data_IF_648886225949
#
_entry.id   IF_648886225949
#
_cell.length_a   1.000
_cell.length_b   1.000
_cell.length_c   1.000
_cell.angle_alpha   90.00
_cell.angle_beta   90.00
_cell.angle_gamma   90.00
#
_symmetry.space_group_name_H-M   'P 1'
#
loop_
_entity.id
_entity.type
_entity.pdbx_description
1 polymer ?
#
# COMPACT_ATOMS: atom_id res chain seq x y z
N UNK A 1 10.01 -15.75 14.17
CA UNK A 1 10.71 -14.64 14.07
C UNK A 1 11.47 -14.81 12.77
N UNK A 2 11.63 -16.18 12.25
CA UNK A 2 11.74 -16.07 11.05
C UNK A 2 10.49 -15.84 9.79
N UNK A 3 9.41 -16.05 10.03
CA UNK A 3 7.85 -15.77 9.20
C UNK A 3 8.01 -14.24 9.30
N UNK A 4 8.18 -13.18 10.51
CA UNK A 4 8.15 -11.83 9.61
C UNK A 4 8.93 -11.14 8.84
N UNK A 5 10.18 -11.98 9.14
CA UNK A 5 11.44 -11.35 7.88
C UNK A 5 10.91 -12.02 6.36
N UNK A 6 10.37 -12.93 6.29
CA UNK A 6 9.59 -13.00 5.04
C UNK A 6 8.43 -12.82 4.69
N UNK A 7 7.72 -12.29 5.60
CA UNK A 7 6.50 -11.21 5.01
C UNK A 7 7.30 -9.85 4.84
N UNK A 8 8.12 -9.39 5.30
CA UNK A 8 8.76 -7.82 5.17
C UNK A 8 9.18 -7.93 3.47
N UNK A 9 10.33 -9.13 3.29
CA UNK A 9 10.98 -9.53 2.10
C UNK A 9 9.64 -9.14 0.96
N UNK A 10 8.62 -10.00 1.23
CA UNK A 10 7.90 -9.93 0.06
C UNK A 10 6.94 -8.90 0.45
N UNK A 11 6.94 -7.82 1.22
CA UNK A 11 6.25 -6.61 0.75
C UNK A 11 7.36 -5.77 0.32
N UNK A 12 8.42 -5.95 0.51
CA UNK A 12 9.45 -4.81 -0.31
C UNK A 12 9.38 -5.32 -1.59
N UNK A 13 9.33 -6.44 -2.19
CA UNK A 13 9.44 -7.40 -3.78
C UNK A 13 7.93 -6.87 -4.18
N UNK A 14 6.89 -6.86 -3.56
CA UNK A 14 5.32 -6.21 -3.76
C UNK A 14 5.62 -4.43 -4.38
N UNK A 15 5.98 -3.93 -3.69
CA UNK A 15 6.33 -2.62 -4.05
C UNK A 15 7.53 -2.78 -5.13
N UNK A 16 7.77 -3.19 -5.47
CA UNK A 16 8.85 -3.39 -6.68
C UNK A 16 8.23 -3.22 -7.96
N UNK A 17 6.81 -4.46 -7.49
CA UNK A 17 5.90 -4.82 -8.83
C UNK A 17 5.15 -3.78 -9.48
N UNK A 18 5.17 -2.67 -8.61
CA UNK A 18 3.79 -1.54 -8.99
C UNK A 18 4.21 -0.46 -9.39
N UNK A 19 5.71 0.04 -9.05
CA UNK A 19 6.52 0.99 -10.23
C UNK A 19 6.34 0.84 -11.70
N UNK A 20 5.68 2.08 -12.31
CA UNK A 20 5.73 2.49 -13.35
C UNK A 20 7.25 1.92 -13.89
N UNK A 21 7.52 1.22 -15.27
CA UNK A 21 8.76 0.79 -15.77
C UNK A 21 9.74 1.79 -15.69
N UNK A 22 9.40 3.22 -15.93
CA UNK A 22 10.30 4.05 -16.48
C UNK A 22 10.94 4.74 -14.74
N UNK A 23 10.23 4.27 -13.57
CA UNK A 23 10.80 4.42 -12.48
C UNK A 23 11.62 3.56 -11.86
N UNK A 24 11.06 1.94 -12.30
CA UNK A 24 12.09 1.03 -11.97
C UNK A 24 13.19 1.01 -12.41
N UNK A 25 13.19 1.43 -14.03
CA UNK A 25 14.78 2.08 -14.94
C UNK A 25 15.63 3.19 -14.25
N UNK A 26 14.80 3.81 -13.75
CA UNK A 26 15.57 4.68 -12.97
C UNK A 26 16.33 4.51 -11.00
N UNK A 27 15.87 3.47 -10.93
CA UNK A 27 15.87 3.15 -9.28
C UNK A 27 17.51 2.12 -9.86
N UNK A 28 17.22 0.94 -11.01
CA UNK A 28 18.39 0.31 -11.24
C UNK A 28 19.55 1.28 -12.04
N UNK A 29 19.43 2.01 -12.21
CA UNK A 29 20.58 3.36 -13.03
C UNK A 29 21.55 3.76 -11.68
N UNK A 30 20.41 4.08 -10.69
CA UNK A 30 21.06 4.79 -9.32
C UNK A 30 21.56 3.99 -8.92
N UNK A 31 21.18 1.89 -8.66
CA UNK A 31 21.62 1.17 -8.00
C UNK A 31 23.33 1.09 -8.54
N UNK A 32 23.14 0.73 -9.96
CA UNK A 32 23.96 0.33 -10.58
C UNK A 32 25.39 1.39 -10.61
N UNK A 33 24.96 2.43 -10.52
CA UNK A 33 25.95 3.98 -9.86
C UNK A 33 26.96 3.60 -9.29
N UNK A 34 25.88 3.17 -7.96
CA UNK A 34 26.14 2.75 -6.71
C UNK A 34 26.61 1.84 -6.21
N UNK A 35 26.64 1.05 -6.82
CA UNK A 35 27.51 -0.67 -6.93
C UNK A 35 29.12 -0.15 -7.95
N UNK A 36 28.80 0.17 -9.12
CA UNK A 36 29.98 0.79 -9.58
C UNK A 36 31.01 1.46 -8.65
N UNK A 37 30.48 2.56 -7.57
CA UNK A 37 31.04 3.37 -7.17
C UNK A 37 31.92 2.45 -5.51
N UNK A 38 30.87 1.80 -5.13
CA UNK A 38 31.29 0.55 -4.14
C UNK A 38 32.11 -0.50 -4.93
N UNK A 39 32.04 -1.04 -5.64
CA UNK A 39 32.79 -2.25 -5.91
C UNK A 39 34.72 -0.80 -6.50
N UNK A 40 34.36 0.54 -7.18
CA UNK A 40 36.13 0.77 -7.09
C UNK A 40 36.31 1.20 -5.45
N UNK A 41 35.70 1.26 -4.63
CA UNK A 41 36.10 1.51 -3.33
C UNK A 41 36.76 0.45 -2.87
N UNK A 42 35.95 -0.80 -3.00
CA UNK A 42 36.34 -2.04 -2.44
C UNK A 42 37.87 -2.67 -2.99
N UNK A 43 37.36 -2.22 -4.42
CA UNK A 43 38.94 -2.80 -4.97
C UNK A 43 39.97 -1.46 -4.73
N UNK A 44 39.95 -0.56 -4.00
CA UNK A 44 40.72 0.14 -3.73
C UNK A 44 41.34 -0.49 -2.15
N UNK A 45 40.65 -0.62 -1.13
CA UNK A 45 40.52 -0.72 0.09
C UNK A 45 41.22 -2.50 0.00
N UNK A 46 40.81 -2.77 -1.01
CA UNK A 46 41.32 -4.58 -1.13
C UNK A 46 43.19 -4.51 -1.03
N UNK A 47 43.18 -3.75 -2.12
CA UNK A 47 45.08 -3.18 -2.90
C UNK A 47 45.45 -2.43 -1.81
N UNK A 48 44.85 -1.57 -0.58
CA UNK A 48 45.74 -1.08 0.66
C UNK A 48 45.74 -2.46 1.66
N UNK A 49 44.94 -3.14 1.67
CA UNK A 49 44.67 -3.97 2.72
C UNK A 49 45.90 -4.90 2.31
N UNK A 50 46.27 -5.37 0.76
CA UNK A 50 47.61 -6.35 0.63
C UNK A 50 48.61 -5.89 1.16
N UNK A 51 48.67 -4.43 0.50
CA UNK A 51 50.08 -3.87 1.05
C UNK A 51 50.35 -3.13 2.86
N UNK A 52 49.27 -3.38 3.69
CA UNK A 52 49.39 -3.53 4.87
C UNK A 52 50.30 -4.87 5.47
N UNK A 53 49.26 -5.99 4.89
CA UNK A 53 49.73 -7.15 4.91
C UNK A 53 51.33 -7.30 4.77
N UNK A 54 51.68 -7.20 3.28
CA UNK A 54 52.95 -6.73 3.08
C UNK A 54 53.65 -6.19 3.94
N UNK A 55 53.41 -5.36 4.80
CA UNK A 55 54.39 -4.56 5.34
C UNK A 55 54.20 -5.08 7.07
N UNK A 56 53.41 -6.09 7.32
CA UNK A 56 53.26 -6.99 8.79
C UNK A 56 53.71 -8.16 9.01
N UNK A 57 53.53 -8.66 7.23
CA UNK A 57 54.52 -9.84 7.33
C UNK A 57 56.04 -9.61 7.03
N UNK A 58 56.71 -8.29 7.31
CA UNK A 58 58.04 -8.26 7.56
C UNK A 58 58.59 -8.73 8.78
N UNK A 59 58.70 -9.44 9.92
CA UNK A 59 59.46 -9.56 10.87
C UNK A 59 60.25 -8.38 11.08
N UNK A 60 60.22 -8.20 12.14
CA UNK A 60 61.13 -6.99 12.12
C UNK A 60 62.79 -7.64 12.26
N UNK A 61 63.10 -8.12 11.12
CA UNK A 61 64.70 -8.01 11.29
C UNK A 61 65.76 -6.94 11.71
N UNK A 62 65.45 -6.97 12.79
CA UNK A 62 66.82 -6.57 13.26
C UNK A 62 68.77 -6.32 13.13
N UNK A 63 68.13 -7.38 12.21
CA UNK A 63 69.77 -7.46 11.49
C UNK A 63 69.75 -6.45 10.31
N UNK A 64 68.90 -6.00 9.90
CA UNK A 64 69.02 -4.84 8.66
C UNK A 64 69.45 -3.56 8.99
N UNK A 65 70.10 -2.85 10.25
CA UNK A 65 70.31 -1.99 10.80
C UNK A 65 72.38 -2.41 10.44
N UNK A 66 72.66 -2.95 9.91
CA UNK A 66 74.13 -3.46 9.37
C UNK A 66 74.91 -1.45 8.79
N UNK A 67 75.26 -1.17 9.86
CA UNK A 67 75.79 0.01 9.98
C UNK A 67 76.81 0.31 8.09
N UNK A 68 76.41 1.73 7.85
CA UNK A 68 77.22 1.51 6.41
C UNK A 68 78.72 1.31 6.41
N UNK A 69 79.21 1.97 7.68
CA UNK A 69 80.73 1.15 8.03
C UNK A 69 81.41 0.05 8.01
N UNK A 70 79.90 -1.05 7.52
CA UNK A 70 80.63 -2.81 8.25
C UNK A 70 80.57 -2.85 7.05
N UNK A 71 79.69 -2.39 5.92
CA UNK A 71 79.60 -2.60 4.41
C UNK A 71 80.60 -2.24 3.53
N UNK A 72 80.67 -1.28 4.08
CA UNK A 72 82.47 -0.63 3.28
C UNK A 72 83.62 -0.94 3.82
N UNK A 73 83.84 -1.29 5.04
CA UNK A 73 85.28 -2.18 5.71
C UNK A 73 85.17 -3.53 4.84
N UNK A 74 84.10 -4.11 4.73
CA UNK A 74 83.75 -5.55 4.15
C UNK A 74 84.02 -5.48 2.78
N UNK A 75 83.60 -4.25 2.06
CA UNK A 75 84.03 -4.62 0.48
C UNK A 75 85.68 -3.97 -0.08
N UNK A 76 86.10 -3.57 1.28
CA UNK A 76 87.88 -3.32 1.25
C UNK A 76 88.66 -4.17 1.48
N UNK A 77 87.71 -5.64 2.39
CA UNK A 77 88.63 -6.50 2.36
C UNK A 77 88.58 -7.76 1.33
N UNK A 78 87.25 -7.51 1.29
CA UNK A 78 87.30 -8.14 -0.44
C UNK A 78 88.08 -8.24 -1.36
N UNK A 79 88.12 -6.63 -1.72
CA UNK A 79 89.22 -6.03 -2.86
C UNK A 79 90.60 -6.42 -2.54
N UNK A 80 90.79 -6.53 -1.50
CA UNK A 80 92.46 -6.82 -1.09
C UNK A 80 92.26 -8.49 -1.19
N UNK A 81 91.82 -9.21 -1.11
CA UNK A 81 91.35 -10.19 -1.10
C UNK A 81 91.84 -10.66 -2.38
N UNK A 82 91.23 -10.44 -3.32
CA UNK A 82 90.89 -9.85 -5.07
C UNK A 82 92.50 -10.16 -5.35
N UNK A 83 92.87 -8.96 -4.69
CA UNK A 83 93.92 -8.20 -5.21
C UNK A 83 95.30 -9.12 -4.91
N UNK A 84 95.56 -9.60 -3.93
CA UNK A 84 96.37 -10.66 -3.41
C UNK A 84 96.26 -11.75 -4.23
N UNK A 85 94.99 -12.69 -4.94
CA UNK A 85 95.32 -13.57 -5.35
C UNK A 85 95.55 -13.90 -6.67
N UNK A 86 95.01 -12.10 -7.51
CA UNK A 86 95.73 -11.50 -8.69
C UNK A 86 97.15 -11.59 -8.66
N UNK A 87 97.40 -10.72 -8.19
CA UNK A 87 99.28 -11.05 -7.67
C UNK A 87 100.12 -12.20 -7.80
N UNK A 88 99.67 -13.48 -6.35
CA UNK A 88 100.00 -14.55 -6.51
C UNK A 88 100.11 -15.38 -8.13
N UNK A 89 98.52 -14.99 -8.69
CA UNK A 89 98.58 -15.67 -10.17
C UNK A 89 99.50 -14.72 -10.92
N UNK A 90 100.03 -13.63 -11.20
CA UNK A 90 100.72 -13.15 -12.07
C UNK A 90 102.32 -13.24 -11.75
N UNK A 91 102.65 -13.56 -10.15
CA UNK A 91 104.64 -14.00 -9.77
C UNK A 91 104.30 -15.10 -10.84
N UNK A 92 103.24 -16.33 -10.47
CA UNK A 92 103.42 -17.68 -11.11
C UNK A 92 103.17 -17.52 -12.58
N UNK A 93 102.57 -16.55 -13.08
CA UNK A 93 102.36 -16.55 -14.78
C UNK A 93 104.05 -16.22 -15.54
N UNK A 94 104.42 -14.92 -14.73
CA UNK A 94 105.62 -14.73 -15.19
C UNK A 94 106.99 -16.01 -14.75
N UNK A 95 106.97 -16.15 -13.65
CA UNK A 95 107.93 -17.34 -13.37
C UNK A 95 108.00 -18.51 -14.45
N UNK A 96 106.61 -18.83 -14.87
CA UNK A 96 106.07 -19.40 -15.92
C UNK A 96 106.82 -19.30 -17.42
N UNK A 97 106.21 -17.74 -17.79
CA UNK A 97 106.34 -17.63 -18.91
C UNK A 97 107.63 -17.02 -19.50
N UNK A 98 108.39 -16.65 -18.31
CA UNK A 98 109.40 -15.38 -18.76
C UNK A 98 110.52 -16.46 -18.17
N UNK A 99 110.77 -16.60 -16.69
CA UNK A 99 111.80 -16.98 -15.76
C UNK A 99 112.41 -18.03 -16.28
N UNK A 100 111.35 -19.34 -16.45
CA UNK A 100 111.68 -20.34 -17.38
C UNK A 100 111.77 -20.92 -18.19
N UNK A 101 111.51 -19.63 -19.12
CA UNK A 101 111.71 -19.68 -20.96
C UNK A 101 113.17 -18.95 -21.21
N UNK A 102 113.57 -17.86 -20.41
CA UNK A 102 114.97 -17.48 -21.06
C UNK A 102 116.34 -17.74 -19.87
N UNK A 103 115.15 -18.58 -18.98
CA UNK A 103 117.08 -19.46 -17.82
C UNK A 103 118.30 -19.52 -18.54
N UNK A 104 118.27 -20.06 -19.55
CA UNK A 104 119.38 -20.34 -20.68
C UNK A 104 119.86 -19.45 -21.75
N UNK A 105 119.36 -18.22 -21.92
CA UNK A 105 119.59 -17.16 -22.51
C UNK A 105 119.69 -16.17 -22.01
N UNK A 106 120.14 -15.72 -20.82
CA UNK A 106 120.28 -14.67 -20.05
C UNK A 106 120.84 -13.60 -20.33
N UNK A 107 120.56 -12.56 -20.81
CA UNK A 107 121.49 -11.35 -21.04
C UNK A 107 121.41 -11.34 -22.73
N UNK A 108 120.55 -11.97 -23.43
CA UNK A 108 120.34 -12.43 -24.85
C UNK A 108 119.60 -11.16 -25.58
N UNK A 109 119.65 -10.66 -26.91
CA UNK A 109 118.60 -9.72 -27.33
C UNK A 109 117.01 -10.21 -27.33
N UNK A 110 117.11 -11.32 -27.36
CA UNK A 110 116.27 -12.67 -27.90
C UNK A 110 115.27 -12.76 -25.76
N UNK A 111 115.58 -12.47 -24.80
CA UNK A 111 115.32 -12.89 -24.08
C UNK A 111 114.97 -11.77 -24.03
N UNK A 112 115.50 -9.95 -23.47
CA UNK A 112 115.06 -8.94 -23.68
C UNK A 112 113.81 -8.55 -24.88
N UNK A 113 113.58 -9.07 -26.12
CA UNK A 113 112.72 -8.96 -26.54
C UNK A 113 110.97 -9.97 -25.80
N UNK A 114 111.67 -11.07 -25.69
CA UNK A 114 110.63 -11.42 -24.72
C UNK A 114 110.47 -11.40 -23.67
N UNK A 115 110.89 -10.81 -22.51
CA UNK A 115 110.63 -9.39 -21.81
C UNK A 115 109.51 -8.61 -21.80
N UNK A 116 110.00 -7.23 -23.29
CA UNK A 116 109.59 -6.43 -23.30
C UNK A 116 108.12 -7.20 -24.16
N UNK A 117 107.61 -7.68 -24.92
CA UNK A 117 106.23 -8.37 -25.70
C UNK A 117 105.46 -8.68 -24.30
N UNK A 118 105.70 -9.53 -23.27
CA UNK A 118 105.04 -9.69 -22.29
C UNK A 118 104.69 -8.64 -21.20
N UNK A 119 105.56 -7.00 -21.29
CA UNK A 119 105.16 -6.47 -20.36
C UNK A 119 103.94 -5.86 -21.41
N UNK A 120 104.33 -5.58 -23.15
CA UNK A 120 103.27 -4.86 -23.61
C UNK A 120 101.97 -6.10 -24.03
N UNK A 121 101.95 -7.12 -23.84
CA UNK A 121 100.75 -7.93 -23.78
C UNK A 121 100.02 -7.77 -22.61
N UNK A 122 100.80 -7.78 -21.45
CA UNK A 122 100.18 -7.35 -20.16
C UNK A 122 99.98 -5.80 -20.23
N UNK A 123 100.05 -4.87 -20.24
CA UNK A 123 99.73 -3.64 -20.44
C UNK A 123 98.23 -3.68 -20.95
N UNK A 124 97.86 -4.19 -22.62
CA UNK A 124 96.80 -4.28 -23.04
C UNK A 124 95.98 -5.25 -22.35
N UNK A 125 96.11 -6.14 -21.91
CA UNK A 125 95.47 -7.05 -21.07
C UNK A 125 94.58 -5.83 -19.80
N UNK A 126 95.44 -5.58 -19.12
CA UNK A 126 95.25 -4.59 -17.88
C UNK A 126 94.14 -3.72 -18.42
N UNK A 127 94.64 -2.63 -19.81
CA UNK A 127 94.02 -1.63 -20.43
C UNK A 127 92.60 -2.11 -20.58
N UNK A 128 92.46 -3.76 -21.12
CA UNK A 128 91.11 -4.04 -21.89
C UNK A 128 90.11 -4.53 -20.47
N UNK A 129 90.89 -4.82 -19.17
CA UNK A 129 89.75 -4.70 -17.92
C UNK A 129 89.63 -3.34 -17.43
N UNK A 130 90.40 -2.28 -17.73
CA UNK A 130 90.04 -1.18 -17.01
C UNK A 130 89.13 -0.97 -17.71
N UNK A 131 88.69 -0.65 -19.06
CA UNK A 131 87.59 -0.08 -19.80
C UNK A 131 86.46 -1.23 -19.46
N UNK A 132 86.43 -2.29 -19.14
CA UNK A 132 85.48 -3.26 -18.97
C UNK A 132 84.90 -2.84 -17.45
N UNK A 133 85.65 -2.68 -16.54
CA UNK A 133 85.47 -2.00 -15.31
C UNK A 133 84.95 -0.69 -15.15
N UNK A 134 85.09 -0.19 -15.78
CA UNK A 134 84.84 1.39 -15.96
C UNK A 134 83.33 1.57 -16.81
N UNK A 135 82.73 0.53 -17.70
CA UNK A 135 81.76 0.48 -18.36
C UNK A 135 80.95 -0.08 -17.21
N UNK A 136 81.48 -1.31 -15.90
CA UNK A 136 79.87 -1.81 -15.28
C UNK A 136 79.88 -0.61 -14.47
N UNK A 137 80.96 0.32 -14.21
CA UNK A 137 81.28 1.15 -12.81
C UNK A 137 80.30 1.95 -12.86
N UNK A 138 80.14 2.77 -14.22
CA UNK A 138 78.97 3.55 -14.79
C UNK A 138 77.78 3.37 -15.05
N UNK A 139 77.19 1.75 -15.40
CA UNK A 139 76.23 1.07 -15.21
C UNK A 139 75.62 0.87 -13.62
N UNK A 140 76.46 0.87 -13.39
CA UNK A 140 75.74 0.43 -11.30
C UNK A 140 75.85 1.50 -10.49
N UNK A 141 76.64 2.64 -11.34
CA UNK A 141 75.70 4.08 -10.47
C UNK A 141 74.49 4.22 -11.05
N UNK A 142 74.15 4.30 -12.59
CA UNK A 142 73.25 4.79 -12.81
C UNK A 142 71.84 3.79 -11.62
N UNK A 143 72.24 2.39 -12.16
CA UNK A 143 71.24 1.32 -11.13
C UNK A 143 71.14 1.78 -9.81
N UNK A 144 72.52 2.14 -9.38
CA UNK A 144 72.33 3.00 -7.54
C UNK A 144 71.17 4.22 -7.55
N UNK A 145 71.06 5.24 -8.40
CA UNK A 145 70.59 6.42 -8.93
C UNK A 145 68.84 6.28 -9.06
N UNK A 146 68.85 5.12 -9.59
CA UNK A 146 67.40 4.63 -9.68
C UNK A 146 66.43 3.80 -8.96
N UNK A 147 67.48 2.85 -8.33
CA UNK A 147 66.69 2.45 -7.12
C UNK A 147 66.81 3.56 -5.66
N UNK A 148 67.64 4.48 -5.38
CA UNK A 148 66.93 5.40 -4.72
C UNK A 148 65.94 6.19 -5.19
N UNK A 149 65.79 6.55 -6.38
CA UNK A 149 64.92 7.57 -6.85
C UNK A 149 63.21 6.75 -6.35
N UNK A 150 63.46 5.64 -6.86
CA UNK A 150 62.44 4.26 -6.38
C UNK A 150 61.97 4.32 -5.09
N UNK A 151 62.83 4.60 -4.04
CA UNK A 151 62.82 4.53 -2.27
C UNK A 151 61.87 5.88 -1.97
N UNK A 152 62.85 6.99 -2.61
CA UNK A 152 62.18 8.03 -2.40
C UNK A 152 60.73 8.35 -2.43
N UNK A 153 60.08 7.99 -4.08
CA UNK A 153 59.02 7.77 -4.63
C UNK A 153 57.58 7.13 -3.48
N UNK A 154 58.62 5.97 -3.09
CA UNK A 154 57.86 4.93 -2.27
C UNK A 154 57.55 5.60 -0.77
N UNK A 155 58.41 6.29 -0.17
CA UNK A 155 58.56 7.06 1.28
C UNK A 155 57.58 8.01 1.01
N UNK A 156 57.53 9.16 0.20
CA UNK A 156 56.66 10.02 -0.11
C UNK A 156 55.35 9.67 -0.19
N UNK A 157 55.14 8.31 -1.20
CA UNK A 157 53.77 8.07 -1.07
C UNK A 157 53.09 7.47 0.43
N UNK A 158 54.12 7.17 1.07
CA UNK A 158 53.99 6.72 2.38
C UNK A 158 53.46 7.81 3.61
N UNK A 159 54.21 8.54 3.39
CA UNK A 159 53.94 9.95 4.30
C UNK A 159 52.97 10.72 3.75
N UNK A 160 51.95 10.10 2.49
CA UNK A 160 50.73 10.84 2.14
C UNK A 160 49.26 10.63 2.92
N UNK A 161 49.65 9.12 3.88
CA UNK A 161 48.62 8.89 4.45
C UNK A 161 48.77 8.69 5.92
N UNK A 162 48.89 9.74 6.42
CA UNK A 162 48.91 9.84 8.30
C UNK A 162 47.74 8.74 9.05
N UNK A 163 48.93 8.43 10.10
CA UNK A 163 48.12 7.90 10.95
C UNK A 163 47.20 8.20 11.61
N UNK A 164 47.11 9.79 11.75
CA UNK A 164 46.14 10.62 11.98
C UNK A 164 44.79 10.47 11.02
N UNK A 165 44.97 10.99 9.35
CA UNK A 165 43.48 10.60 8.61
C UNK A 165 43.00 9.42 9.02
N UNK A 166 43.72 8.08 9.20
CA UNK A 166 43.54 7.13 9.75
C UNK A 166 42.08 6.87 10.75
N UNK A 167 43.25 7.61 11.66
CA UNK A 167 41.84 7.64 13.16
C UNK A 167 40.82 8.71 13.21
N UNK A 168 40.69 9.69 12.51
CA UNK A 168 40.14 10.33 11.66
C UNK A 168 38.94 10.11 11.25
N UNK A 169 38.99 9.01 10.08
CA UNK A 169 38.01 8.33 9.49
C UNK A 169 37.38 6.97 10.51
N UNK A 170 37.93 6.72 11.47
CA UNK A 170 37.30 5.95 12.46
C UNK A 170 36.77 6.79 13.58
N UNK A 171 37.10 7.94 13.58
CA UNK A 171 36.06 9.09 14.39
C UNK A 171 35.15 9.51 13.98
N UNK A 172 35.08 9.50 12.59
CA UNK A 172 34.04 9.92 11.67
C UNK A 172 33.51 8.65 11.69
N UNK A 173 33.46 7.53 11.02
CA UNK A 173 32.61 6.81 11.20
C UNK A 173 31.64 6.12 12.20
N UNK A 174 32.26 6.24 13.53
CA UNK A 174 32.11 6.03 14.87
C UNK A 174 30.71 7.34 14.88
N UNK A 175 31.08 8.41 14.75
CA UNK A 175 30.08 9.43 14.80
C UNK A 175 28.93 9.46 13.46
N UNK A 176 29.08 8.53 12.36
CA UNK A 176 27.80 8.49 11.40
C UNK A 176 26.99 7.23 12.34
N UNK A 177 27.68 5.88 12.39
CA UNK A 177 26.98 5.00 13.35
C UNK A 177 25.93 5.39 14.19
N UNK A 178 26.85 6.21 14.63
CA UNK A 178 25.64 6.76 15.99
C UNK A 178 24.61 7.72 15.85
N UNK A 179 24.83 8.70 14.98
CA UNK A 179 23.81 8.78 13.88
C UNK A 179 22.85 8.54 13.87
N UNK A 180 22.90 7.20 12.54
CA UNK A 180 22.19 6.33 12.09
C UNK A 180 21.43 5.74 12.64
N UNK A 181 21.74 5.23 14.21
CA UNK A 181 21.53 4.69 15.09
C UNK A 181 20.52 5.47 15.60
N UNK A 182 20.47 6.64 16.35
CA UNK A 182 19.65 7.87 17.09
C UNK A 182 18.27 7.98 15.54
N UNK A 183 18.75 8.19 14.21
CA UNK A 183 17.57 8.42 13.34
C UNK A 183 17.03 6.88 13.33
N UNK A 184 17.41 5.53 13.59
CA UNK A 184 16.82 4.58 13.25
C UNK A 184 16.06 4.40 15.03
N UNK A 185 16.14 4.88 16.00
CA UNK A 185 15.69 4.79 17.06
C UNK A 185 14.14 5.55 16.71
N UNK A 186 14.33 6.81 15.83
CA UNK A 186 13.77 8.34 15.54
C UNK A 186 12.65 7.12 14.67
N UNK A 187 12.75 6.68 13.88
CA UNK A 187 12.18 5.94 12.83
C UNK A 187 10.89 4.87 13.53
N UNK A 188 11.90 4.40 14.55
CA UNK A 188 10.86 3.38 15.31
C UNK A 188 9.78 4.15 15.62
N UNK A 189 10.25 4.71 16.83
CA UNK A 189 9.39 5.51 18.01
C UNK A 189 8.00 6.29 16.49
N UNK A 190 8.51 6.88 15.45
CA UNK A 190 7.72 7.54 14.65
C UNK A 190 6.60 6.21 13.74
N UNK A 191 6.85 5.15 13.68
CA UNK A 191 6.75 3.73 12.80
C UNK A 191 5.54 3.53 13.86
N UNK A 192 5.86 3.20 15.48
CA UNK A 192 4.94 3.26 16.47
C UNK A 192 3.74 4.03 17.08
N UNK A 193 3.91 5.05 16.64
CA UNK A 193 2.84 6.08 17.15
C UNK A 193 2.05 6.85 15.22
N UNK A 194 2.75 5.90 14.39
CA UNK A 194 1.86 5.80 13.41
C UNK A 194 0.83 4.89 13.36
N UNK A 195 1.49 3.79 13.68
CA UNK A 195 0.45 2.67 13.84
C UNK A 195 -0.78 2.68 15.06
N UNK A 196 -0.17 3.38 16.43
CA UNK A 196 -1.10 3.37 16.87
C UNK A 196 -2.20 4.32 16.44
N UNK A 197 -1.87 5.41 15.55
CA UNK A 197 -2.78 6.58 15.20
C UNK A 197 -3.45 6.21 14.48
N UNK A 198 -3.11 4.99 13.17
CA UNK A 198 -3.90 4.48 12.18
C UNK A 198 -4.99 2.86 12.89
N UNK A 199 -4.90 2.84 14.12
CA UNK A 199 -5.33 1.76 14.85
C UNK A 199 -6.81 2.57 15.05
N UNK A 200 -5.92 4.03 16.09
CA UNK A 200 -7.55 4.65 16.40
C UNK A 200 -8.31 5.05 15.09
N UNK A 201 -7.57 5.36 13.91
CA UNK A 201 -8.60 6.02 12.69
C UNK A 201 -9.50 4.88 12.30
N UNK A 202 -8.86 3.77 11.86
CA UNK A 202 -9.68 2.52 11.93
C UNK A 202 -11.26 2.07 12.79
N UNK A 203 -10.68 2.65 14.14
CA UNK A 203 -11.33 2.31 15.06
C UNK A 203 -12.85 3.36 14.54
N UNK A 204 -12.53 4.53 14.82
CA UNK A 204 -13.09 5.54 14.41
C UNK A 204 -14.07 5.64 13.11
N UNK A 205 -13.40 4.96 12.10
CA UNK A 205 -14.06 4.80 11.22
C UNK A 205 -14.89 3.62 10.97
N UNK A 206 -14.92 2.59 11.64
CA UNK A 206 -15.59 1.47 12.09
C UNK A 206 -16.86 2.00 12.86
N UNK A 207 -16.99 2.98 13.59
CA UNK A 207 -18.00 3.46 14.20
C UNK A 207 -18.96 4.89 13.47
N UNK A 208 -18.07 5.01 12.76
CA UNK A 208 -18.69 5.61 12.02
C UNK A 208 -19.64 5.09 11.29
N UNK A 209 -19.15 3.98 10.56
CA UNK A 209 -20.18 3.44 9.28
C UNK A 209 -21.24 2.50 10.13
N UNK A 210 -21.26 2.25 11.11
CA UNK A 210 -22.10 1.52 12.09
C UNK A 210 -23.17 2.75 12.62
N UNK A 211 -22.96 4.15 12.50
CA UNK A 211 -23.68 4.63 12.81
C UNK A 211 -24.62 5.24 11.40
N UNK A 212 -23.68 5.32 10.43
CA UNK A 212 -24.57 5.24 9.19
C UNK A 212 -25.25 4.20 8.95
N UNK A 213 -25.02 2.69 9.12
CA UNK A 213 -26.05 2.29 8.82
C UNK A 213 -27.43 1.74 9.42
N UNK A 214 -26.80 2.71 10.85
CA UNK A 214 -28.03 2.91 11.93
C UNK A 214 -29.21 3.79 11.20
N UNK A 215 -28.16 4.60 10.87
CA UNK A 215 -28.97 6.29 10.41
C UNK A 215 -29.96 5.41 9.12
N UNK A 216 -29.34 5.30 8.31
CA UNK A 216 -29.87 3.95 6.91
C UNK A 216 -31.31 3.46 7.49
N UNK A 217 -30.89 2.77 8.40
CA UNK A 217 -32.09 1.57 9.16
C UNK A 217 -33.08 2.64 10.24
N UNK A 218 -32.90 3.38 10.94
CA UNK A 218 -33.78 4.54 11.24
C UNK A 218 -34.85 5.11 10.54
N UNK A 219 -33.98 5.68 9.24
CA UNK A 219 -34.38 6.33 8.38
C UNK A 219 -35.66 5.29 7.38
N UNK A 220 -35.41 4.20 7.32
CA UNK A 220 -36.26 2.95 6.73
C UNK A 220 -37.66 2.68 7.54
N UNK A 221 -37.02 2.78 9.54
CA UNK A 221 -38.31 2.36 9.77
C UNK A 221 -39.07 3.30 9.94
N UNK A 222 -38.81 4.77 9.85
CA UNK A 222 -39.55 6.14 10.01
C UNK A 222 -40.54 6.04 9.11
N UNK A 223 -39.83 5.75 7.83
CA UNK A 223 -40.63 5.73 6.31
C UNK A 223 -41.61 4.47 6.90
N UNK A 224 -41.49 3.34 7.10
CA UNK A 224 -42.69 2.34 7.39
C UNK A 224 -43.76 2.58 8.64
N UNK A 225 -42.59 3.48 9.68
CA UNK A 225 -44.18 4.20 10.32
C UNK A 225 -44.49 4.76 9.72
N UNK A 226 -44.12 5.81 8.70
CA UNK A 226 -45.30 7.09 8.00
C UNK A 226 -46.77 6.22 7.17
N UNK A 227 -45.77 5.51 6.69
CA UNK A 227 -47.03 4.56 5.34
C UNK A 227 -48.14 3.97 6.90
N UNK A 228 -48.02 3.15 7.50
CA UNK A 228 -48.73 2.73 8.76
C UNK A 228 -49.69 3.75 9.23
N UNK A 229 -49.30 4.77 9.48
CA UNK A 229 -49.78 6.14 9.98
C UNK A 229 -50.94 6.51 9.15
N UNK A 230 -50.34 6.78 8.23
CA UNK A 230 -51.50 7.17 7.03
C UNK A 230 -52.48 6.03 6.53
N UNK A 231 -52.55 4.79 7.01
CA UNK A 231 -53.29 3.77 6.97
C UNK A 231 -54.22 3.81 8.24
N UNK A 232 -53.36 4.25 9.25
CA UNK A 232 -54.49 4.07 10.48
C UNK A 232 -55.63 5.97 10.31
N UNK A 233 -54.70 6.52 9.97
CA UNK A 233 -56.00 7.83 9.95
C UNK A 233 -56.78 7.61 8.46
N UNK A 234 -56.44 6.60 7.59
CA UNK A 234 -57.68 6.29 6.43
C UNK A 234 -58.76 5.77 7.36
N UNK A 235 -58.03 4.72 7.97
CA UNK A 235 -59.32 4.00 8.81
C UNK A 235 -60.30 4.57 9.79
N UNK A 236 -59.64 5.37 10.46
CA UNK A 236 -60.20 6.65 11.26
C UNK A 236 -61.31 6.98 10.96
N UNK A 237 -60.82 7.81 9.76
CA UNK A 237 -61.80 8.79 8.87
C UNK A 237 -63.00 8.16 8.00
N UNK A 238 -62.94 6.50 7.50
CA UNK A 238 -63.52 5.38 7.41
C UNK A 238 -64.64 4.92 8.40
N UNK A 239 -63.47 4.59 9.63
CA UNK A 239 -65.08 3.91 10.62
C UNK A 239 -65.40 5.20 11.26
N UNK A 240 -65.57 6.60 11.57
CA UNK A 240 -65.96 7.88 12.08
C UNK A 240 -67.40 8.36 11.12
N UNK A 241 -67.13 8.13 9.45
CA UNK A 241 -67.76 8.05 8.81
C UNK A 241 -69.17 6.82 8.59
N UNK A 242 -68.74 6.05 9.12
CA UNK A 242 -70.11 4.88 9.53
C UNK A 242 -70.31 5.11 10.96
N UNK A 243 -69.66 5.56 12.06
CA UNK A 243 -70.24 5.60 13.35
C UNK A 243 -71.30 6.69 12.84
N UNK A 244 -71.11 7.63 12.19
CA UNK A 244 -71.85 9.01 12.39
C UNK A 244 -73.08 8.52 11.26
N UNK A 245 -72.81 7.46 10.28
CA UNK A 245 -74.53 6.83 9.44
C UNK A 245 -75.64 5.79 10.44
N UNK A 246 -74.63 5.29 11.48
CA UNK A 246 -75.30 4.50 12.71
C UNK A 246 -75.48 5.20 13.18
N UNK A 247 -75.14 6.37 14.12
CA UNK A 247 -75.58 7.02 14.69
C UNK A 247 -77.06 8.27 14.24
N UNK A 248 -76.90 8.40 13.08
CA UNK A 248 -78.12 9.04 12.38
C UNK A 248 -79.51 8.26 12.70
N UNK A 249 -79.30 6.67 12.50
CA UNK A 249 -79.95 5.24 12.42
C UNK A 249 -80.62 5.30 13.80
N UNK A 250 -79.84 4.85 14.53
CA UNK A 250 -80.04 5.23 16.14
C UNK A 250 -80.84 6.00 16.42
N UNK A 251 -80.48 7.64 16.40
CA UNK A 251 -81.63 8.58 16.58
C UNK A 251 -83.00 8.19 15.70
N UNK A 252 -82.88 7.90 15.01
CA UNK A 252 -84.20 7.86 14.16
C UNK A 252 -85.16 6.81 14.65
N UNK A 253 -84.30 5.93 14.99
CA UNK A 253 -85.03 4.88 15.70
C UNK A 253 -85.75 4.92 17.14
N UNK A 254 -84.70 6.00 17.75
CA UNK A 254 -85.20 6.40 19.28
C UNK A 254 -86.16 7.02 18.83
N UNK A 255 -86.37 8.30 18.56
CA UNK A 255 -87.38 9.09 17.72
C UNK A 255 -88.85 8.58 17.49
N UNK A 256 -88.38 7.21 16.25
CA UNK A 256 -89.51 5.87 16.50
C UNK A 256 -90.08 5.92 17.80
N UNK A 257 -89.39 5.50 18.74
CA UNK A 257 -89.71 4.71 19.79
C UNK A 257 -90.60 5.58 20.86
N UNK A 258 -90.07 6.98 20.83
CA UNK A 258 -90.57 8.18 21.62
C UNK A 258 -91.81 8.18 20.75
N UNK A 259 -92.24 8.89 19.79
CA UNK A 259 -93.86 8.85 18.89
C UNK A 259 -94.14 7.81 18.91
N UNK A 260 -94.00 6.34 19.16
CA UNK A 260 -94.71 5.14 19.58
C UNK A 260 -95.69 5.23 20.52
N UNK A 261 -96.99 5.57 20.56
CA UNK A 261 -97.74 5.47 21.85
C UNK A 261 -98.86 4.25 20.85
N UNK A 262 -98.68 3.65 22.03
CA UNK A 262 -100.02 2.33 21.78
C UNK A 262 -101.43 2.97 22.61
N UNK A 263 -102.67 3.05 21.96
CA UNK A 263 -103.90 3.47 22.31
C UNK A 263 -104.06 2.37 23.83
N UNK A 264 -104.58 3.19 24.97
CA UNK A 264 -104.92 2.78 25.96
C UNK A 264 -106.16 1.35 24.93
N UNK A 265 -105.79 -0.08 25.96
CA UNK A 265 -107.00 -0.93 25.37
C UNK A 265 -107.93 -0.21 24.91
N UNK A 266 -108.80 0.35 26.18
CA UNK A 266 -109.86 0.54 26.54
C UNK A 266 -110.38 1.61 25.68
N UNK A 267 -109.46 2.34 25.55
CA UNK A 267 -109.87 3.26 23.71
C UNK A 267 -109.76 2.69 22.53
N UNK A 268 -109.12 1.71 22.04
CA UNK A 268 -108.76 0.93 21.48
C UNK A 268 -110.62 0.00 20.90
N UNK A 269 -110.96 -0.36 21.96
CA UNK A 269 -112.33 -1.56 22.06
C UNK A 269 -113.34 0.15 21.78
N UNK A 270 -113.38 0.59 22.74
CA UNK A 270 -114.43 1.93 22.57
C UNK A 270 -114.65 2.22 21.26
N UNK A 271 -113.48 2.19 20.60
CA UNK A 271 -113.70 3.30 19.07
C UNK A 271 -113.43 1.93 18.43
N UNK A 272 -113.82 0.69 18.76
CA UNK A 272 -114.01 -0.65 17.67
C UNK A 272 -115.65 -0.93 17.70
N UNK A 273 -116.24 -0.48 19.15
CA UNK A 273 -117.06 -0.71 18.77
C UNK A 273 -118.30 0.05 18.35
N UNK A 274 -117.95 1.58 18.48
CA UNK A 274 -117.91 3.06 17.67
C UNK A 274 -118.23 2.55 16.09
N UNK A 275 -116.83 2.02 15.93
CA UNK A 275 -116.79 1.41 14.41
C UNK A 275 -117.76 0.76 14.26
N UNK A 276 -117.91 -0.33 14.74
CA UNK A 276 -119.25 -1.74 14.49
C UNK A 276 -120.42 -1.20 14.44
N UNK A 277 -120.86 -0.36 15.58
CA UNK A 277 -122.01 0.33 15.38
C UNK A 277 -122.26 1.48 14.52
N UNK A 278 -121.34 2.31 13.83
CA UNK A 278 -121.19 2.97 12.50
C UNK A 278 -121.31 2.10 10.79
N UNK A 279 -120.93 1.12 11.32
CA UNK A 279 -121.12 -0.32 10.51
C UNK A 279 -122.39 -0.59 10.07
N UNK A 280 -122.85 -0.91 10.89
CA UNK A 280 -124.47 -1.10 11.74
C UNK A 280 -125.44 -0.08 10.76
N UNK A 281 -124.95 0.84 11.54
CA UNK A 281 -125.94 2.40 11.05
C UNK A 281 -126.17 2.22 9.39
N UNK A 282 -124.62 2.46 8.86
CA UNK A 282 -124.52 2.35 7.25
C UNK A 282 -125.73 1.39 6.63
N UNK A 283 -125.38 -0.03 7.17
CA UNK A 283 -126.03 -1.05 6.57
C UNK A 283 -127.57 -0.78 6.66
N UNK A 284 -127.79 -0.27 7.46
CA UNK A 284 -129.43 0.09 8.17
C UNK A 284 -129.96 1.12 7.01
N UNK A 285 -129.07 2.27 6.95
CA UNK A 285 -129.33 3.49 6.10
C UNK A 285 -129.27 2.79 4.50
N UNK A 286 -128.36 1.76 3.96
CA UNK A 286 -128.56 1.05 3.06
C UNK A 286 -129.34 0.17 2.36
N UNK A 287 -130.09 -0.25 3.74
CA UNK A 287 -131.24 -1.25 3.52
C UNK A 287 -132.66 -0.16 3.53
N UNK A 288 -132.58 0.68 4.23
CA UNK A 288 -133.41 2.00 4.23
C UNK A 288 -133.60 2.28 2.82
N UNK A 289 -132.33 2.69 2.05
CA UNK A 289 -132.64 3.07 0.40
C UNK A 289 -132.53 2.16 -0.25
N UNK A 290 -132.45 0.94 -0.48
CA UNK A 290 -132.95 -0.25 -1.16
C UNK A 290 -134.29 -0.53 -0.77
N UNK A 291 -135.31 0.06 0.26
CA UNK A 291 -136.60 -0.12 0.31
C UNK A 291 -136.99 0.87 -0.16
N UNK A 292 -136.69 2.14 -0.09
CA UNK A 292 -137.28 3.73 -1.01
C UNK A 292 -136.59 3.43 -2.55
N UNK A 293 -136.10 2.81 -3.02
CA UNK A 293 -135.62 2.79 -4.34
C UNK A 293 -136.86 1.48 -5.04
N UNK A 294 -136.72 0.73 -4.25
CA UNK A 294 -137.63 -0.67 -4.83
C UNK A 294 -139.13 -0.27 -4.67
N UNK A 295 -139.79 0.72 -3.53
CA UNK A 295 -141.19 1.58 -3.58
C UNK A 295 -140.92 2.43 -4.76
N UNK A 296 -140.12 3.38 -4.70
CA UNK A 296 -139.96 4.33 -6.00
C UNK A 296 -140.22 3.41 -7.45
N UNK A 297 -139.58 2.20 -7.65
CA UNK A 297 -139.66 1.22 -8.91
C UNK A 297 -141.08 0.96 -8.57
N UNK A 298 -141.75 0.18 -7.58
CA UNK A 298 -143.38 0.04 -7.71
C UNK A 298 -143.69 1.13 -8.21
N UNK A 299 -144.01 2.51 -7.62
CA UNK A 299 -144.72 3.79 -8.07
C UNK A 299 -144.04 3.62 -9.60
N UNK A 300 -142.73 3.50 -10.30
CA UNK A 300 -143.23 3.58 -11.58
C UNK A 300 -143.66 2.67 -12.16
N UNK A 301 -144.14 1.39 -12.08
CA UNK A 301 -144.69 0.49 -12.76
C UNK A 301 -145.72 0.70 -11.87
N UNK A 302 -146.77 1.29 -10.66
CA UNK A 302 -148.14 1.33 -11.12
C UNK A 302 -148.30 2.43 -12.04
N UNK A 303 -147.39 3.29 -11.61
CA UNK A 303 -147.40 4.96 -12.51
C UNK A 303 -147.36 4.63 -13.98
N UNK A 304 -146.53 3.63 -14.40
CA UNK A 304 -146.66 3.49 -15.82
C UNK A 304 -148.11 2.57 -16.37
N UNK A 305 -148.55 1.94 -15.73
CA UNK A 305 -149.65 1.01 -15.62
C UNK A 305 -151.25 1.60 -15.55
N UNK A 306 -151.15 2.86 -15.08
CA UNK A 306 -151.82 3.83 -15.00
C UNK A 306 -151.63 4.84 -16.13
N UNK A 307 -150.82 5.25 -16.57
CA UNK A 307 -150.56 5.70 -18.01
C UNK A 307 -150.96 4.82 -19.42
N UNK A 308 -150.75 3.66 -19.03
CA UNK A 308 -150.93 2.17 -20.19
C UNK A 308 -152.62 2.50 -20.20
N UNK A 309 -153.27 2.23 -19.10
CA UNK A 309 -154.56 2.21 -19.14
C UNK A 309 -155.43 3.11 -19.40
N UNK A 310 -154.43 4.72 -19.24
CA UNK A 310 -155.20 6.09 -19.61
C UNK A 310 -154.88 5.92 -21.22
N UNK A 311 -153.85 5.67 -21.69
CA UNK A 311 -153.51 5.48 -23.48
C UNK A 311 -154.85 4.53 -24.02
N UNK A 312 -154.93 3.66 -23.18
CA UNK A 312 -156.36 2.69 -23.30
C UNK A 312 -157.49 3.49 -23.61
N UNK A 313 -158.08 4.37 -22.84
CA UNK A 313 -159.24 4.80 -22.51
C UNK A 313 -158.99 6.31 -23.21
N UNK A 314 -158.32 7.00 -23.55
CA UNK A 314 -158.01 7.75 -24.91
C UNK A 314 -157.74 7.14 -26.41
N UNK A 315 -157.80 5.55 -26.28
CA UNK A 315 -158.19 5.15 -27.56
C UNK A 315 -159.76 4.51 -27.85
N UNK A 316 -160.54 4.25 -27.35
CA UNK A 316 -162.20 3.61 -27.22
C UNK A 316 -163.14 4.49 -27.04
N UNK A 317 -162.73 5.91 -26.95
CA UNK A 317 -163.34 7.19 -26.74
C UNK A 317 -163.22 8.06 -28.41
N UNK A 318 -162.78 7.53 -28.96
CA UNK A 318 -163.11 8.18 -30.58
C UNK A 318 -163.55 7.51 -31.24
N UNK A 319 -164.68 7.14 -30.95
CA UNK A 319 -166.15 6.43 -31.32
C UNK A 319 -167.44 6.73 -30.95
N UNK A 320 -168.15 7.66 -31.25
CA UNK A 320 -169.54 8.17 -30.91
C UNK A 320 -169.76 9.01 -30.00
N UNK A 321 -170.43 9.70 -30.95
CA UNK A 321 -171.10 11.26 -31.40
C UNK A 321 -170.76 12.36 -31.15
#
# INVERSE_FOLDING_TARGET
MADEDAEAFASELQVAAELPVIQLCGLVEELSYGNSALKTETEMFEKYYNKLESKEQRPLRLSEIKRPGTDFAQAIIEEAEIRWADIQKEVHEFEKDILKTISKKKGSILATQKVMKYFEDMNRRRDHMKEKLCLKNVSLKVQRKKMLLQLRQKEEVGDALHDVDFQQLKIENAQFLETIDTRNQELIQLKLSSGTTQQVLNSYKTRLNRAMDMSVSLKKEILQRKELLEKIEKEILQVEGDRAKDEAVNKKLRRQLSEFRVPPVMQYVREKVLSGDLEKTIRVWERKVEIAEMSLKGYRKDWNKMKTTSEQFLAIGSAGK
#
